data_IF_520452424582
#
_entry.id   IF_520452424582
#
_cell.length_a   1.000
_cell.length_b   1.000
_cell.length_c   1.000
_cell.angle_alpha   90.00
_cell.angle_beta   90.00
_cell.angle_gamma   90.00
#
_symmetry.space_group_name_H-M   'P 1'
#
loop_
_entity.id
_entity.type
_entity.pdbx_description
1 polymer ?
#
# COMPACT_ATOMS: atom_id res chain seq x y z
N UNK A 1 -6.72 18.07 -11.83
CA UNK A 1 -8.20 17.27 -11.51
C UNK A 1 -8.58 16.49 -12.89
N UNK A 2 -8.90 15.00 -12.38
CA UNK A 2 -8.95 14.00 -13.50
C UNK A 2 -10.64 14.63 -14.11
N UNK A 3 -10.63 14.61 -15.25
CA UNK A 3 -12.27 14.98 -15.91
C UNK A 3 -13.05 13.70 -15.58
N UNK A 4 -14.35 13.43 -14.60
CA UNK A 4 -15.21 12.33 -14.53
C UNK A 4 -15.01 11.56 -15.59
N UNK A 5 -15.19 11.74 -16.78
CA UNK A 5 -15.54 10.66 -18.01
C UNK A 5 -14.31 9.96 -18.15
N UNK A 6 -13.09 10.60 -18.05
CA UNK A 6 -11.24 9.93 -17.89
C UNK A 6 -11.59 9.29 -16.75
N UNK A 7 -12.17 9.62 -15.89
CA UNK A 7 -11.86 8.53 -14.56
C UNK A 7 -12.78 7.25 -15.05
N UNK A 8 -13.41 7.36 -15.48
CA UNK A 8 -14.45 5.97 -15.94
C UNK A 8 -13.55 5.20 -16.91
N UNK A 9 -12.31 5.57 -17.53
CA UNK A 9 -11.47 5.15 -18.29
C UNK A 9 -10.08 4.31 -17.79
N UNK A 10 -9.97 5.19 -16.90
CA UNK A 10 -8.93 4.72 -16.24
C UNK A 10 -8.31 3.54 -15.61
N UNK A 11 -7.98 2.40 -15.98
CA UNK A 11 -7.70 1.02 -15.34
C UNK A 11 -6.50 1.12 -14.65
N UNK A 12 -5.22 1.75 -14.61
CA UNK A 12 -3.95 2.13 -14.01
C UNK A 12 -3.70 3.33 -13.40
N UNK A 13 -3.43 3.26 -12.22
CA UNK A 13 -3.03 4.98 -11.63
C UNK A 13 -1.84 3.91 -10.70
N UNK A 14 -0.75 5.43 -10.84
CA UNK A 14 0.17 5.29 -10.23
C UNK A 14 0.18 6.88 -9.34
N UNK A 15 1.08 6.56 -8.10
CA UNK A 15 0.66 7.93 -6.96
C UNK A 15 2.03 7.75 -6.52
N UNK A 16 2.84 9.26 -6.52
CA UNK A 16 3.95 9.12 -6.05
C UNK A 16 3.85 9.68 -5.17
N UNK A 17 5.70 9.87 -4.19
CA UNK A 17 5.63 10.53 -3.25
C UNK A 17 5.61 12.13 -2.94
N UNK A 18 6.18 12.58 -4.38
CA UNK A 18 5.79 14.05 -4.73
C UNK A 18 4.11 14.50 -3.99
N UNK A 19 3.22 13.70 -4.06
CA UNK A 19 1.90 13.33 -4.09
C UNK A 19 1.43 13.65 -2.59
N UNK A 20 2.24 12.52 -1.77
CA UNK A 20 2.34 13.06 -0.87
C UNK A 20 2.86 13.51 0.49
N UNK A 21 4.22 14.28 -0.14
CA UNK A 21 5.08 14.99 0.91
C UNK A 21 4.23 16.41 0.46
N UNK A 22 3.76 17.05 1.60
CA UNK A 22 3.86 18.56 2.00
C UNK A 22 5.09 19.12 1.42
N UNK A 23 6.53 18.77 1.53
CA UNK A 23 7.22 19.29 2.22
C UNK A 23 8.18 19.50 1.06
N UNK A 24 7.98 18.97 -0.40
CA UNK A 24 8.74 19.24 -1.44
C UNK A 24 8.21 20.11 -2.56
N UNK A 25 6.84 21.00 -2.55
CA UNK A 25 5.78 21.75 -3.37
C UNK A 25 5.89 23.34 -2.80
N UNK A 26 5.65 24.59 -3.67
CA UNK A 26 5.52 25.24 -3.02
C UNK A 26 3.92 25.10 -2.21
N UNK A 27 3.59 25.68 -1.64
CA UNK A 27 2.38 25.32 -0.57
C UNK A 27 1.12 25.94 -1.24
N UNK A 28 0.76 26.20 -2.14
CA UNK A 28 -0.16 27.14 -2.55
C UNK A 28 -0.71 26.40 -4.08
N UNK A 29 -0.13 25.14 -4.39
CA UNK A 29 -1.05 25.13 -6.07
C UNK A 29 -1.32 23.40 -5.90
N UNK A 30 -0.39 22.47 -4.60
CA UNK A 30 -1.49 21.28 -4.64
C UNK A 30 -2.25 21.16 -3.56
N UNK A 31 -2.14 21.83 -2.82
CA UNK A 31 -3.01 21.82 -1.32
C UNK A 31 -4.54 21.90 -1.94
N UNK A 32 -4.85 21.90 -2.64
CA UNK A 32 -6.54 21.88 -3.25
C UNK A 32 -6.40 21.12 -3.86
N UNK A 33 -5.69 19.96 -4.64
CA UNK A 33 -5.91 18.76 -5.36
C UNK A 33 -6.13 17.51 -4.33
N UNK A 34 -5.55 17.31 -3.28
CA UNK A 34 -5.41 16.60 -2.53
C UNK A 34 -5.96 17.14 -0.76
N UNK A 35 -7.00 17.98 -0.67
CA UNK A 35 -6.98 18.19 0.36
C UNK A 35 -8.45 17.17 0.76
N UNK A 36 -9.06 17.10 1.67
CA UNK A 36 -10.15 15.93 2.44
C UNK A 36 -10.97 15.41 0.44
N UNK A 37 -10.74 16.28 -0.66
CA UNK A 37 -11.49 16.05 -1.63
C UNK A 37 -10.22 15.19 -2.42
N UNK A 38 -9.21 14.89 -2.37
CA UNK A 38 -8.12 13.91 -3.10
C UNK A 38 -8.76 12.27 -2.96
N UNK A 39 -8.79 11.78 -1.73
CA UNK A 39 -9.46 10.43 -1.62
C UNK A 39 -10.66 10.11 -2.09
N UNK A 40 -11.92 11.16 -1.80
CA UNK A 40 -12.94 11.37 -2.40
C UNK A 40 -13.08 11.35 -4.19
N UNK A 41 -11.84 11.82 -4.97
CA UNK A 41 -11.40 11.27 -6.06
C UNK A 41 -11.17 10.39 -6.58
N UNK A 42 -10.62 9.65 -5.48
CA UNK A 42 -9.62 7.90 -5.93
C UNK A 42 -11.10 7.19 -5.50
N UNK A 43 -12.44 7.41 -4.76
CA UNK A 43 -13.36 6.51 -4.70
C UNK A 43 -14.28 6.29 -6.01
N UNK A 44 -14.32 7.57 -6.33
CA UNK A 44 -14.72 7.68 -7.70
C UNK A 44 -14.31 6.87 -8.91
N UNK A 45 -13.21 6.78 -8.67
CA UNK A 45 -12.26 5.70 -10.16
C UNK A 45 -12.55 4.44 -9.81
N UNK A 46 -13.89 3.92 -9.68
CA UNK A 46 -14.18 2.51 -9.53
C UNK A 46 -13.56 1.39 -11.03
N UNK A 47 -13.16 2.15 -11.92
CA UNK A 47 -12.60 0.86 -12.94
C UNK A 47 -11.00 0.97 -12.82
N UNK A 48 -10.56 1.33 -11.89
CA UNK A 48 -9.33 0.80 -11.97
C UNK A 48 -8.99 -0.59 -11.16
N UNK A 49 -8.05 -1.22 -11.60
CA UNK A 49 -7.88 -2.54 -11.34
C UNK A 49 -6.18 -2.65 -11.41
N UNK A 50 -5.25 -1.82 -11.07
CA UNK A 50 -4.08 -1.60 -11.33
C UNK A 50 -3.38 -0.50 -10.52
N UNK A 51 -3.14 -0.60 -9.21
CA UNK A 51 -2.45 0.58 -8.40
C UNK A 51 -0.97 0.07 -8.19
N UNK A 52 -0.53 1.53 -8.21
CA UNK A 52 0.93 1.12 -8.20
C UNK A 52 1.09 2.87 -6.97
N UNK A 53 1.84 2.63 -5.86
CA UNK A 53 2.29 3.71 -4.70
C UNK A 53 3.52 3.64 -4.18
N UNK A 54 4.78 4.78 -5.29
CA UNK A 54 5.49 4.84 -5.25
C UNK A 54 6.08 5.93 -4.45
N UNK A 55 6.64 5.79 -3.14
CA UNK A 55 7.39 6.14 -2.18
C UNK A 55 6.15 6.85 -1.14
N UNK A 56 5.37 6.58 -0.64
CA UNK A 56 4.39 6.73 0.60
C UNK A 56 5.43 5.79 1.48
N UNK A 57 5.93 5.90 1.99
CA UNK A 57 6.24 4.74 3.06
C UNK A 57 5.88 4.42 3.94
N UNK A 58 4.79 5.27 4.36
CA UNK A 58 4.35 5.75 5.43
C UNK A 58 2.76 4.91 5.72
N UNK A 59 2.38 4.73 4.21
CA UNK A 59 0.76 4.63 4.35
C UNK A 59 0.04 3.95 4.61
N UNK A 60 0.77 2.35 4.82
CA UNK A 60 0.17 1.64 5.54
C UNK A 60 -0.38 1.62 6.87
N UNK A 61 0.19 2.06 7.73
CA UNK A 61 0.92 2.46 8.95
C UNK A 61 0.48 3.49 9.94
N UNK A 62 0.40 5.02 8.54
CA UNK A 62 0.11 6.10 9.58
C UNK A 62 -1.14 6.22 9.80
N UNK A 63 -1.04 6.47 10.38
CA UNK A 63 -3.17 6.81 11.08
C UNK A 63 -3.52 7.97 10.39
N UNK A 64 -2.42 8.72 9.86
CA UNK A 64 -2.46 10.22 8.91
C UNK A 64 -3.61 9.55 7.42
N UNK A 65 -3.10 8.69 7.26
CA UNK A 65 -3.09 7.84 5.95
C UNK A 65 -4.63 7.03 5.98
N UNK A 66 -5.22 6.47 6.70
CA UNK A 66 -6.33 6.35 7.22
C UNK A 66 -7.75 6.25 5.66
N UNK A 67 -7.79 7.46 5.34
CA UNK A 67 -8.68 7.74 3.91
C UNK A 67 -7.71 7.16 2.76
N UNK A 68 -6.81 6.95 2.49
CA UNK A 68 -5.87 6.25 1.29
C UNK A 68 -5.77 4.83 1.85
N UNK A 69 -5.86 4.73 2.76
CA UNK A 69 -6.15 3.31 3.26
C UNK A 69 -7.65 2.76 2.73
N UNK A 70 -8.56 3.60 3.38
CA UNK A 70 -9.89 3.27 2.88
C UNK A 70 -10.55 3.26 1.51
N UNK A 71 -9.79 4.45 0.99
CA UNK A 71 -10.28 4.21 -0.61
C UNK A 71 -9.40 2.98 -1.07
N UNK A 72 -8.28 2.63 -1.28
CA UNK A 72 -7.60 1.25 -1.87
C UNK A 72 -8.18 0.17 -1.66
N UNK A 73 -8.71 -0.19 0.15
CA UNK A 73 -9.73 -1.41 0.40
C UNK A 73 -11.16 -1.29 -0.64
N UNK A 74 -11.24 -0.39 -1.05
CA UNK A 74 -12.82 -0.32 -1.54
C UNK A 74 -12.98 -0.44 -2.82
N UNK A 75 -11.25 -0.52 -3.74
CA UNK A 75 -11.09 -0.93 -5.02
C UNK A 75 -11.49 -2.45 -4.98
N UNK A 76 -11.75 -2.57 -6.51
CA UNK A 76 -11.04 -3.88 -6.82
C UNK A 76 -10.00 -4.16 -8.08
N UNK A 77 -9.02 -4.02 -7.28
CA UNK A 77 -7.42 -4.39 -7.79
C UNK A 77 -7.17 -6.16 -8.34
N UNK A 78 -6.71 -5.91 -9.26
CA UNK A 78 -5.93 -7.24 -9.48
C UNK A 78 -4.68 -6.86 -9.48
N UNK A 79 -3.95 -5.74 -10.21
CA UNK A 79 -2.67 -5.47 -9.58
C UNK A 79 -1.75 -4.47 -8.42
N UNK A 80 -1.45 -5.02 -7.54
CA UNK A 80 -1.28 -3.74 -6.39
C UNK A 80 0.23 -3.80 -6.55
N UNK A 81 0.84 -2.80 -6.68
CA UNK A 81 2.64 -2.15 -6.34
C UNK A 81 2.58 -1.32 -5.58
N UNK A 82 3.63 -1.55 -4.35
CA UNK A 82 3.82 -0.56 -3.35
C UNK A 82 5.70 -0.62 -3.17
N UNK A 83 5.88 0.52 -3.48
CA UNK A 83 7.64 0.94 -3.62
C UNK A 83 8.11 1.60 -2.13
N UNK A 84 9.02 1.21 -1.74
CA UNK A 84 9.52 1.99 -0.82
C UNK A 84 8.87 2.06 1.17
N UNK A 85 8.42 0.46 0.93
CA UNK A 85 7.46 -0.07 2.56
C UNK A 85 8.47 -0.17 3.94
N UNK A 86 9.23 0.52 4.04
CA UNK A 86 9.99 0.06 5.53
C UNK A 86 8.67 -0.52 6.58
N UNK A 87 9.55 -1.37 6.69
CA UNK A 87 9.46 -2.04 8.10
C UNK A 87 8.67 -1.80 9.31
N UNK A 88 7.43 -1.90 10.00
CA UNK A 88 7.33 -0.59 11.41
C UNK A 88 8.31 -1.00 12.44
N UNK A 89 9.58 -0.92 12.53
CA UNK A 89 10.24 -0.09 13.40
C UNK A 89 11.48 0.62 13.65
N UNK A 90 10.57 1.84 13.71
CA UNK A 90 11.45 2.58 14.00
C UNK A 90 12.49 3.39 13.29
N UNK A 91 12.82 4.67 12.57
CA UNK A 91 13.63 5.09 12.57
C UNK A 91 14.47 5.57 14.10
N UNK A 92 14.96 4.87 14.35
CA UNK A 92 15.21 5.17 15.83
C UNK A 92 16.61 5.98 15.81
N UNK A 93 16.87 6.86 14.24
CA UNK A 93 17.79 7.74 14.16
C UNK A 93 17.37 9.26 13.87
N UNK A 94 16.46 9.48 13.71
CA UNK A 94 16.31 10.94 12.78
C UNK A 94 15.07 11.19 12.71
N UNK A 95 14.19 11.23 14.39
CA UNK A 95 13.26 12.21 15.21
C UNK A 95 13.95 13.16 16.04
N UNK A 96 14.39 14.30 14.53
CA UNK A 96 14.13 15.85 15.34
C UNK A 96 12.77 16.32 15.33
N UNK A 97 12.23 15.81 14.77
CA UNK A 97 10.67 15.51 14.58
C UNK A 97 9.89 14.50 14.95
N UNK A 98 8.71 15.18 16.12
CA UNK A 98 8.13 14.20 17.14
C UNK A 98 6.91 13.29 16.63
N UNK A 99 7.88 12.57 15.35
CA UNK A 99 6.94 11.14 14.67
C UNK A 99 6.77 10.31 15.98
N UNK A 100 5.58 10.27 15.94
CA UNK A 100 4.92 8.87 17.52
C UNK A 100 5.61 7.90 16.50
N UNK A 101 5.97 6.74 17.56
CA UNK A 101 6.25 5.64 17.96
C UNK A 101 4.80 5.17 17.22
N UNK A 102 4.88 4.67 15.77
CA UNK A 102 3.89 3.22 15.71
C UNK A 102 4.41 2.64 16.13
N UNK A 103 3.65 1.69 17.32
CA UNK A 103 3.33 0.42 18.12
C UNK A 103 2.80 -0.46 17.29
N UNK A 104 1.94 -0.12 16.32
CA UNK A 104 0.79 -0.97 15.68
C UNK A 104 1.79 -2.27 14.86
N UNK A 105 1.26 -3.32 13.94
CA UNK A 105 1.25 -4.33 13.54
C UNK A 105 1.42 -4.18 12.20
N UNK A 106 2.22 -4.34 11.56
CA UNK A 106 2.25 -3.97 10.09
C UNK A 106 2.23 -5.05 9.44
N UNK A 107 1.72 -6.55 9.77
CA UNK A 107 1.73 -7.69 9.56
C UNK A 107 -0.04 -7.51 9.05
N UNK A 108 -0.74 -7.30 9.89
CA UNK A 108 -2.32 -7.36 10.68
C UNK A 108 -2.66 -6.27 9.34
N UNK A 109 -2.27 -5.16 9.34
CA UNK A 109 -2.57 -3.89 8.25
C UNK A 109 -2.38 -4.64 6.87
N UNK A 110 -0.85 -5.12 6.23
CA UNK A 110 -0.84 -5.67 5.27
C UNK A 110 -2.09 -6.91 5.28
N UNK A 111 -2.37 -7.70 5.66
CA UNK A 111 -3.77 -8.68 5.69
C UNK A 111 -5.08 -8.45 5.67
N UNK A 112 -5.35 -7.06 6.28
CA UNK A 112 -6.48 -6.01 6.02
C UNK A 112 -6.65 -5.88 4.53
N UNK A 113 -5.66 -5.17 3.76
CA UNK A 113 -5.17 -4.84 2.61
C UNK A 113 -5.08 -6.14 1.55
N UNK A 114 -5.02 -6.88 2.12
CA UNK A 114 -5.21 -8.14 1.30
C UNK A 114 -6.69 -8.73 1.49
N UNK A 115 -7.30 -8.90 2.46
CA UNK A 115 -8.71 -9.33 2.68
C UNK A 115 -9.79 -8.60 1.77
N UNK A 116 -9.10 -7.03 1.78
CA UNK A 116 -10.50 -6.43 0.70
C UNK A 116 -10.07 -6.24 -0.41
N UNK A 117 -8.82 -6.86 -1.32
CA UNK A 117 -8.54 -7.19 -2.52
C UNK A 117 -8.96 -8.70 -3.07
N UNK A 118 -10.43 -9.20 -2.75
CA UNK A 118 -10.33 -10.72 -3.15
C UNK A 118 -9.96 -11.25 -4.86
N UNK A 119 -9.96 -10.38 -5.64
CA UNK A 119 -9.29 -10.05 -7.23
C UNK A 119 -8.35 -10.04 -7.05
N UNK A 120 -7.42 -9.58 -6.13
CA UNK A 120 -6.10 -9.51 -6.47
C UNK A 120 -5.08 -11.03 -6.90
N UNK A 121 -4.51 -10.25 -8.56
CA UNK A 121 -3.78 -11.08 -9.32
C UNK A 121 -2.38 -11.43 -8.65
N UNK A 122 -1.77 -9.85 -8.24
CA UNK A 122 -0.59 -9.34 -8.43
C UNK A 122 -0.11 -9.03 -7.22
N UNK A 123 0.91 -9.09 -6.86
CA UNK A 123 1.12 -7.97 -5.70
C UNK A 123 2.59 -7.86 -5.27
N UNK A 124 3.59 -6.85 -5.50
CA UNK A 124 4.43 -6.56 -5.62
C UNK A 124 5.30 -5.37 -4.15
N UNK A 125 5.85 -5.58 -3.58
CA UNK A 125 6.69 -4.88 -2.28
C UNK A 125 7.89 -4.43 -3.19
N UNK A 126 8.32 -3.34 -4.08
CA UNK A 126 9.86 -3.35 -4.51
C UNK A 126 10.52 -2.20 -3.46
N UNK A 127 11.59 -2.31 -3.19
CA UNK A 127 12.48 -1.94 -2.64
C UNK A 127 12.21 -1.79 -1.08
N UNK A 128 11.38 -2.94 -0.32
CA UNK A 128 11.19 -3.01 0.91
C UNK A 128 12.13 -3.32 1.85
N UNK A 129 12.38 -3.27 2.74
CA UNK A 129 12.92 -3.71 3.81
C UNK A 129 11.64 -3.97 5.23
N UNK A 130 11.41 -5.35 5.49
CA UNK A 130 11.15 -6.16 6.35
C UNK A 130 11.45 -6.44 7.50
N UNK A 131 11.67 -5.41 8.53
CA UNK A 131 12.16 -6.38 9.84
C UNK A 131 11.66 -8.01 10.43
N UNK A 132 12.36 -8.66 11.29
CA UNK A 132 11.95 -9.87 11.48
C UNK A 132 10.46 -9.86 12.24
N UNK A 133 10.98 -8.43 13.02
CA UNK A 133 9.04 -9.25 13.70
C UNK A 133 8.01 -8.72 12.72
N UNK A 134 7.90 -7.98 11.56
CA UNK A 134 7.27 -7.66 10.42
C UNK A 134 6.84 -9.09 9.73
N UNK A 135 8.07 -9.61 9.34
CA UNK A 135 7.62 -11.11 8.77
C UNK A 135 7.03 -12.02 9.43
N UNK A 136 7.40 -12.25 10.92
CA UNK A 136 6.83 -13.31 11.92
C UNK A 136 5.48 -12.63 12.14
N UNK A 137 5.17 -11.56 11.89
CA UNK A 137 3.41 -11.14 12.26
C UNK A 137 2.76 -11.51 11.23
N UNK A 138 3.32 -11.16 9.80
CA UNK A 138 2.81 -11.85 8.15
C UNK A 138 2.64 -13.45 8.39
N UNK A 139 3.55 -13.85 8.80
CA UNK A 139 3.53 -15.57 8.61
C UNK A 139 2.27 -15.85 9.90
N UNK A 140 2.39 -15.89 11.16
CA UNK A 140 1.22 -15.39 11.75
C UNK A 140 -0.23 -14.72 11.93
N UNK A 141 -0.06 -14.06 11.27
CA UNK A 141 -1.50 -13.32 10.54
C UNK A 141 -2.04 -13.95 9.47
N UNK A 142 -1.34 -13.85 8.12
CA UNK A 142 -1.61 -14.11 6.91
C UNK A 142 -2.32 -15.89 7.15
N UNK A 143 -3.70 -15.99 5.69
CA UNK A 143 -4.31 -17.11 6.11
C UNK A 143 -4.06 -17.42 3.96
N UNK A 144 -4.40 -18.59 3.62
CA UNK A 144 -4.62 -18.74 2.58
C UNK A 144 -5.91 -18.21 1.73
N UNK A 145 -6.62 -17.86 2.72
CA UNK A 145 -8.23 -17.03 2.38
C UNK A 145 -7.79 -15.45 2.19
N UNK A 146 -6.89 -15.06 2.89
CA UNK A 146 -6.96 -13.48 2.51
C UNK A 146 -6.90 -12.79 0.86
N UNK A 147 -5.84 -13.74 0.56
CA UNK A 147 -5.79 -13.44 -1.37
C UNK A 147 -6.12 -14.65 -2.04
N UNK A 148 -7.09 -15.01 -2.27
CA UNK A 148 -7.23 -16.22 -2.96
C UNK A 148 -7.36 -16.55 -4.47
N UNK A 149 -6.57 -15.33 -4.78
CA UNK A 149 -6.49 -15.54 -6.62
C UNK A 149 -5.31 -15.09 -6.61
N UNK A 150 -4.29 -14.73 -5.61
CA UNK A 150 -2.88 -14.25 -6.01
C UNK A 150 -2.19 -15.32 -6.61
N UNK A 151 -1.55 -15.19 -7.64
CA UNK A 151 -0.67 -15.46 -8.50
C UNK A 151 0.53 -15.36 -8.54
N UNK A 152 1.13 -13.78 -8.42
CA UNK A 152 2.38 -13.27 -8.70
C UNK A 152 2.54 -12.30 -7.49
N UNK A 153 3.35 -12.79 -6.98
CA UNK A 153 4.26 -12.05 -5.95
C UNK A 153 5.92 -11.81 -6.02
N UNK A 154 5.77 -10.38 -5.94
CA UNK A 154 7.19 -9.75 -6.51
C UNK A 154 7.86 -9.57 -5.04
N UNK A 155 8.75 -9.65 -4.03
CA UNK A 155 9.28 -8.34 -2.97
C UNK A 155 10.65 -8.93 -2.48
N UNK A 156 11.29 -8.62 -1.24
CA UNK A 156 12.45 -8.94 -0.71
C UNK A 156 12.34 -10.49 -0.49
N UNK A 157 13.31 -11.37 -0.10
CA UNK A 157 13.31 -12.73 -0.12
C UNK A 157 12.64 -13.05 0.86
N UNK A 158 12.70 -12.11 2.42
CA UNK A 158 12.19 -12.29 3.16
C UNK A 158 10.61 -12.15 3.65
N UNK A 159 10.04 -11.55 2.66
CA UNK A 159 8.38 -11.16 2.66
C UNK A 159 7.67 -11.90 1.66
N UNK A 160 8.60 -12.34 0.84
CA UNK A 160 8.07 -13.44 -0.22
C UNK A 160 8.23 -14.68 0.52
N UNK A 161 9.03 -15.31 1.18
CA UNK A 161 9.28 -16.20 2.12
C UNK A 161 7.98 -16.33 3.33
N UNK A 162 7.72 -15.39 3.74
CA UNK A 162 6.70 -14.75 5.08
C UNK A 162 5.10 -15.30 3.89
N UNK A 163 5.00 -14.60 2.91
CA UNK A 163 3.44 -14.80 2.17
C UNK A 163 3.34 -16.47 1.76
N UNK A 164 4.64 -16.91 1.18
CA UNK A 164 4.45 -18.35 0.45
C UNK A 164 4.10 -19.15 1.45
N UNK A 165 4.96 -19.46 2.63
CA UNK A 165 4.23 -20.30 3.77
C UNK A 165 2.79 -20.25 4.32
N UNK A 166 2.35 -18.85 4.05
CA UNK A 166 1.05 -18.45 4.44
C UNK A 166 -0.45 -18.56 3.43
N UNK A 167 -0.06 -18.59 2.17
CA UNK A 167 -1.22 -17.93 0.83
C UNK A 167 -0.63 -19.38 -0.37
N UNK A 168 -1.55 -20.07 -0.48
CA UNK A 168 -2.04 -21.13 -1.37
C UNK A 168 -1.33 -20.73 -2.91
N UNK A 169 -1.21 -21.19 -3.71
CA UNK A 169 -0.88 -21.08 -5.21
C UNK A 169 0.05 -19.63 -5.95
N UNK A 170 0.89 -19.69 -5.23
CA UNK A 170 1.51 -18.47 -5.71
C UNK A 170 2.82 -18.97 -6.61
N UNK A 171 2.82 -18.44 -7.96
CA UNK A 171 3.87 -18.30 -7.96
C UNK A 171 5.42 -17.43 -7.88
N UNK A 172 6.17 -17.75 -7.73
CA UNK A 172 7.43 -16.75 -7.19
C UNK A 172 8.41 -16.64 -8.19
N UNK A 173 8.72 -15.50 -8.77
CA UNK A 173 9.16 -14.86 -9.17
C UNK A 173 10.52 -14.07 -8.49
N UNK A 174 11.83 -14.66 -8.06
CA UNK A 174 12.89 -14.13 -7.23
C UNK A 174 13.66 -13.50 -8.42
#
# INVERSE_FOLDING_TARGET
>A
MIRPDLALLVQHLEICDSYCDRWSMPSDEIAKVLGPDGTNALRLAKNIRSLALLGPNDWIYRPERTGLRDAVSKMKLTHLKIEDTFGGTIWQGYSRSGYRDWEGDLGKEIRTILQAQPLLESLSFVKGSFYRKTVEQLQTHLQPSDAPRLKYLTGNPEFATACIGSISGLECWI
#
